data_IF_889492566438
#
_entry.id   IF_889492566438
#
_cell.length_a   1.000
_cell.length_b   1.000
_cell.length_c   1.000
_cell.angle_alpha   90.00
_cell.angle_beta   90.00
_cell.angle_gamma   90.00
#
_symmetry.space_group_name_H-M   'P 1'
#
loop_
_entity.id
_entity.type
_entity.pdbx_description
1 polymer ?
#
# COMPACT_ATOMS: atom_id res chain seq x y z
N UNK A 1 35.09 0.73 1.46
CA UNK A 1 34.64 2.02 0.77
C UNK A 1 33.60 1.73 -0.34
N UNK A 2 32.66 2.25 -0.44
CA UNK A 2 31.72 1.97 -1.28
C UNK A 2 32.08 2.56 -2.62
N UNK A 3 32.45 2.11 -3.81
CA UNK A 3 32.73 2.76 -4.96
C UNK A 3 31.74 3.96 -5.00
N UNK A 4 31.98 4.85 -5.87
CA UNK A 4 30.99 6.23 -5.68
C UNK A 4 30.31 5.99 -7.02
N UNK A 5 29.12 5.72 -7.26
CA UNK A 5 27.90 5.43 -8.34
C UNK A 5 28.66 6.04 -9.36
N UNK A 6 28.78 5.93 -10.36
CA UNK A 6 29.43 6.37 -11.95
C UNK A 6 27.67 7.73 -12.22
N UNK A 7 28.09 8.72 -12.67
CA UNK A 7 27.01 9.97 -12.74
C UNK A 7 25.63 9.18 -13.43
N UNK A 8 25.92 8.57 -15.07
CA UNK A 8 25.06 7.34 -15.55
C UNK A 8 24.26 6.86 -15.06
N UNK A 9 24.80 5.79 -14.28
CA UNK A 9 24.24 4.61 -13.24
C UNK A 9 23.28 6.35 -11.91
N UNK A 10 24.09 6.95 -11.27
CA UNK A 10 22.84 7.55 -10.65
C UNK A 10 21.61 7.53 -11.56
N UNK A 11 21.68 8.60 -13.01
CA UNK A 11 20.81 9.22 -13.22
C UNK A 11 19.67 7.76 -13.70
N UNK A 12 20.10 6.64 -14.06
CA UNK A 12 19.41 5.92 -14.70
C UNK A 12 18.64 5.50 -12.88
N UNK A 13 19.47 4.76 -11.86
CA UNK A 13 18.83 4.95 -10.89
C UNK A 13 17.30 5.75 -10.22
N UNK A 14 17.49 7.00 -10.28
CA UNK A 14 16.24 7.83 -9.92
C UNK A 14 15.72 8.21 -11.87
N UNK A 15 16.07 7.73 -12.55
CA UNK A 15 14.80 7.48 -13.96
C UNK A 15 14.13 6.27 -13.49
N UNK A 16 14.07 5.30 -13.21
CA UNK A 16 13.72 3.77 -12.95
C UNK A 16 12.60 3.89 -11.43
N UNK A 17 12.98 5.05 -10.66
CA UNK A 17 12.33 5.04 -9.22
C UNK A 17 11.38 6.02 -9.88
N UNK A 18 11.52 7.27 -10.54
CA UNK A 18 10.35 8.27 -11.09
C UNK A 18 9.09 7.32 -11.67
N UNK A 19 9.73 6.64 -12.77
CA UNK A 19 9.01 5.68 -13.82
C UNK A 19 8.27 4.96 -12.92
N UNK A 20 8.28 3.37 -12.19
CA UNK A 20 7.88 2.94 -11.24
C UNK A 20 6.73 3.72 -10.25
N UNK A 21 7.59 4.83 -9.83
CA UNK A 21 6.52 5.60 -9.05
C UNK A 21 4.97 6.22 -10.21
N UNK A 22 5.44 6.66 -10.98
CA UNK A 22 4.92 7.47 -11.89
C UNK A 22 3.42 6.77 -12.54
N UNK A 23 3.97 4.98 -12.70
CA UNK A 23 3.35 4.25 -13.48
C UNK A 23 2.03 3.42 -12.43
N UNK A 24 2.43 3.62 -11.07
CA UNK A 24 1.94 3.16 -9.97
C UNK A 24 1.97 3.97 -8.64
N UNK A 25 2.00 4.06 -7.40
CA UNK A 25 1.74 5.15 -6.18
C UNK A 25 1.60 6.32 -6.69
N UNK A 26 2.82 7.06 -7.71
CA UNK A 26 2.61 8.38 -7.62
C UNK A 26 1.37 8.85 -8.64
N UNK A 27 1.11 7.98 -9.34
CA UNK A 27 -0.19 8.39 -9.93
C UNK A 27 -1.15 8.85 -8.97
N UNK A 28 -1.23 7.75 -8.19
CA UNK A 28 -2.44 7.82 -7.19
C UNK A 28 -2.18 8.96 -6.34
N UNK A 29 -0.79 9.25 -6.07
CA UNK A 29 -1.15 10.16 -4.86
C UNK A 29 -1.06 11.55 -5.29
N UNK A 30 -0.61 12.35 -6.52
CA UNK A 30 -0.76 13.04 -7.46
C UNK A 30 -2.76 13.50 -7.46
N UNK A 31 -3.92 12.33 -8.11
CA UNK A 31 -5.04 12.37 -7.68
C UNK A 31 -5.73 12.35 -6.02
N UNK A 32 -4.63 11.70 -5.36
CA UNK A 32 -5.06 12.43 -3.92
C UNK A 32 -5.49 13.64 -3.63
N UNK A 33 -4.01 14.25 -4.01
CA UNK A 33 -3.58 15.20 -2.97
C UNK A 33 -4.65 16.27 -4.25
N UNK A 34 -4.97 16.27 -5.50
CA UNK A 34 -6.03 16.80 -6.06
C UNK A 34 -7.09 16.90 -5.43
N UNK A 35 -8.04 15.72 -5.04
CA UNK A 35 -9.04 15.53 -4.76
C UNK A 35 -9.19 15.59 -3.39
N UNK A 36 -8.08 15.89 -2.30
CA UNK A 36 -8.63 16.39 -1.35
C UNK A 36 -8.52 18.09 -1.46
N UNK A 37 -8.06 18.50 -1.91
CA UNK A 37 -7.88 20.24 -2.36
C UNK A 37 -9.47 20.33 -2.72
N UNK A 38 -9.77 19.40 -3.69
CA UNK A 38 -11.38 19.29 -3.94
C UNK A 38 -12.48 19.37 -3.23
N UNK A 39 -12.42 18.30 -1.96
CA UNK A 39 -12.94 17.85 -1.05
C UNK A 39 -13.03 19.26 0.05
N UNK A 40 -11.98 20.12 0.07
CA UNK A 40 -11.52 20.95 1.13
C UNK A 40 -12.35 22.35 0.88
N UNK A 41 -12.50 22.99 -0.43
CA UNK A 41 -13.31 23.44 -0.93
C UNK A 41 -14.58 23.86 -0.97
N UNK A 42 -15.14 22.47 -0.75
CA UNK A 42 -16.73 22.32 -0.99
C UNK A 42 -16.94 22.49 0.52
N UNK A 43 -16.39 22.02 1.26
CA UNK A 43 -17.13 22.09 2.93
C UNK A 43 -15.78 20.90 3.91
N UNK A 44 -16.47 20.81 4.59
CA UNK A 44 -15.76 19.80 5.72
C UNK A 44 -15.08 18.50 5.39
N UNK A 45 -13.56 18.12 5.72
CA UNK A 45 -13.21 16.70 5.18
C UNK A 45 -14.55 15.49 5.87
N UNK A 46 -14.73 15.88 7.07
CA UNK A 46 -15.70 15.02 7.53
C UNK A 46 -17.17 14.61 6.96
N UNK A 47 -17.37 15.30 6.54
CA UNK A 47 -18.89 15.02 5.27
C UNK A 47 -18.44 14.30 4.24
N UNK A 48 -17.47 14.38 4.10
CA UNK A 48 -16.82 13.46 2.19
C UNK A 48 -16.79 12.13 2.36
N UNK A 49 -17.13 11.80 1.67
CA UNK A 49 -16.32 9.63 1.10
C UNK A 49 -15.73 9.48 0.67
N UNK A 50 -14.95 8.50 1.06
CA UNK A 50 -13.92 7.56 0.34
C UNK A 50 -14.46 5.97 0.38
N UNK A 51 -14.81 6.14 -0.95
CA UNK A 51 -14.96 4.83 -1.34
C UNK A 51 -13.70 4.11 -2.08
N UNK A 52 -13.52 3.01 -1.09
CA UNK A 52 -12.19 1.82 -2.02
C UNK A 52 -12.51 0.75 -3.21
N UNK A 53 -13.53 -0.37 -2.91
CA UNK A 53 -14.03 -1.11 -3.78
C UNK A 53 -15.43 -0.70 -4.17
N UNK A 54 -15.40 -0.08 -5.52
CA UNK A 54 -16.74 0.24 -6.19
C UNK A 54 -17.16 -0.16 -7.13
N UNK A 55 -18.08 -1.18 -7.62
CA UNK A 55 -18.84 -1.35 -8.61
C UNK A 55 -18.39 -0.55 -9.84
N UNK A 56 -17.68 -1.15 -11.39
CA UNK A 56 -17.89 -0.62 -12.33
C UNK A 56 -18.85 -0.81 -13.44
N UNK A 57 -19.44 -1.73 -13.17
CA UNK A 57 -20.82 -2.58 -13.98
C UNK A 57 -22.07 -2.71 -13.11
N UNK A 58 -23.12 -1.70 -13.66
CA UNK A 58 -24.15 -2.52 -13.11
C UNK A 58 -24.70 -3.79 -13.60
N UNK A 59 -24.11 -4.52 -14.61
CA UNK A 59 -24.38 -6.01 -14.75
C UNK A 59 -22.91 -7.10 -13.87
N UNK A 60 -23.62 -7.55 -12.92
CA UNK A 60 -22.60 -8.19 -12.25
C UNK A 60 -21.18 -9.03 -12.88
N UNK A 61 -21.78 -9.49 -14.30
CA UNK A 61 -20.62 -9.93 -14.71
C UNK A 61 -19.46 -9.41 -15.51
N UNK A 62 -19.89 -8.72 -16.03
CA UNK A 62 -18.79 -7.17 -16.09
C UNK A 62 -18.23 -6.67 -15.33
N UNK A 63 -18.90 -6.43 -13.82
CA UNK A 63 -18.32 -5.86 -12.60
C UNK A 63 -17.46 -7.01 -12.69
N UNK A 64 -17.57 -7.99 -12.49
CA UNK A 64 -16.41 -9.02 -12.14
C UNK A 64 -15.15 -9.07 -12.92
N UNK A 65 -15.63 -8.78 -14.39
CA UNK A 65 -14.68 -9.29 -15.20
C UNK A 65 -13.79 -7.61 -15.35
N UNK A 66 -14.41 -6.49 -14.53
CA UNK A 66 -13.53 -5.09 -14.44
C UNK A 66 -12.76 -5.29 -13.34
N UNK A 67 -13.56 -5.93 -12.28
CA UNK A 67 -12.64 -6.20 -11.07
C UNK A 67 -11.65 -7.11 -11.22
N UNK A 68 -11.47 -8.06 -12.14
CA UNK A 68 -10.23 -9.08 -12.32
C UNK A 68 -9.24 -8.26 -13.40
N UNK A 69 -9.52 -7.51 -14.23
CA UNK A 69 -8.93 -7.13 -14.97
C UNK A 69 -8.22 -5.52 -14.15
N UNK A 70 -8.62 -4.88 -13.25
CA UNK A 70 -8.38 -3.88 -12.52
C UNK A 70 -7.17 -4.71 -11.52
N UNK A 71 -7.49 -5.42 -10.97
CA UNK A 71 -6.58 -6.58 -9.83
C UNK A 71 -4.45 -6.67 -11.01
N UNK A 72 -5.30 -7.36 -12.09
CA UNK A 72 -4.19 -8.20 -13.03
C UNK A 72 -3.17 -6.77 -13.44
N UNK A 73 -3.66 -5.69 -13.76
CA UNK A 73 -2.96 -4.68 -14.25
C UNK A 73 -2.32 -3.84 -13.38
N UNK A 74 -3.02 -3.46 -12.14
CA UNK A 74 -2.68 -2.70 -11.08
C UNK A 74 -1.17 -3.62 -10.65
N UNK A 75 -0.82 -4.53 -10.87
CA UNK A 75 -0.08 -5.84 -10.49
C UNK A 75 1.24 -5.49 -11.34
N UNK A 76 0.95 -4.64 -12.84
CA UNK A 76 2.03 -4.86 -14.01
C UNK A 76 3.18 -4.14 -13.37
N UNK A 77 2.83 -2.61 -12.85
CA UNK A 77 4.25 -2.03 -12.39
C UNK A 77 5.52 -2.71 -11.13
N UNK A 78 4.12 -4.21 -10.19
CA UNK A 78 5.36 -4.69 -9.96
C UNK A 78 6.35 -5.51 -10.62
N UNK A 79 5.78 -6.01 -11.83
CA UNK A 79 6.47 -6.89 -12.54
C UNK A 79 7.54 -6.26 -13.42
N UNK A 80 7.37 -5.21 -13.70
CA UNK A 80 8.50 -4.01 -14.35
C UNK A 80 9.16 -3.78 -12.86
N UNK A 81 8.70 -3.28 -11.37
CA UNK A 81 10.26 -3.10 -10.48
C UNK A 81 10.69 -4.45 -10.29
N UNK A 82 10.12 -5.70 -10.18
CA UNK A 82 10.54 -7.25 -9.93
C UNK A 82 12.11 -7.19 -11.20
N UNK A 83 11.68 -6.69 -12.44
CA UNK A 83 12.81 -7.11 -13.65
C UNK A 83 13.29 -6.30 -13.21
N UNK A 84 13.11 -4.70 -13.36
CA UNK A 84 14.36 -3.87 -12.99
C UNK A 84 15.57 -4.49 -12.23
N UNK A 85 14.93 -5.24 -10.74
CA UNK A 85 15.84 -5.38 -9.87
C UNK A 85 16.85 -6.81 -10.42
N UNK A 86 15.98 -7.59 -11.26
CA UNK A 86 16.67 -8.64 -11.67
C UNK A 86 18.13 -7.84 -12.70
N UNK A 87 17.75 -6.55 -13.35
CA UNK A 87 19.12 -6.22 -14.22
C UNK A 87 20.15 -6.02 -13.34
N UNK A 88 20.31 -6.39 -12.19
CA UNK A 88 21.68 -5.24 -11.51
C UNK A 88 22.18 -6.55 -10.98
N UNK A 89 23.68 -7.33 -11.98
CA UNK A 89 24.08 -8.24 -11.87
C UNK A 89 25.01 -8.54 -10.96
N UNK A 90 25.36 -7.51 -10.23
CA UNK A 90 26.27 -7.10 -8.98
C UNK A 90 25.49 -7.81 -7.80
N UNK A 91 24.15 -7.69 -8.08
CA UNK A 91 23.65 -7.75 -6.64
C UNK A 91 23.48 -9.24 -6.16
N UNK A 92 22.77 -9.66 -5.15
CA UNK A 92 22.29 -11.43 -4.88
C UNK A 92 20.82 -11.79 -4.97
N UNK A 93 20.65 -12.56 -5.33
CA UNK A 93 19.38 -13.08 -5.83
C UNK A 93 18.12 -12.44 -5.24
N UNK A 94 17.04 -12.46 -6.06
CA UNK A 94 16.15 -11.12 -5.63
C UNK A 94 15.45 -11.90 -4.34
N UNK A 95 15.00 -13.28 -4.36
CA UNK A 95 14.97 -13.63 -3.15
C UNK A 95 15.24 -13.67 -2.14
N UNK A 96 16.78 -13.30 -2.11
CA UNK A 96 17.27 -13.07 -0.68
C UNK A 96 17.29 -11.11 -0.38
N UNK A 97 17.50 -10.65 -2.11
CA UNK A 97 17.19 -9.22 -1.63
C UNK A 97 16.00 -8.88 -0.54
N UNK A 98 14.73 -9.46 -1.36
CA UNK A 98 13.45 -9.41 -0.73
C UNK A 98 13.16 -10.22 0.74
N UNK A 99 14.04 -10.91 1.07
CA UNK A 99 13.96 -11.95 2.23
C UNK A 99 12.55 -13.20 2.22
N UNK A 100 12.32 -13.42 0.89
CA UNK A 100 11.10 -14.08 0.70
C UNK A 100 11.51 -15.94 0.83
N UNK A 101 12.54 -15.90 0.97
CA UNK A 101 12.95 -17.34 1.22
C UNK A 101 13.12 -17.98 2.80
N UNK A 102 12.84 -19.33 3.56
CA UNK A 102 13.14 -19.96 3.98
C UNK A 102 12.37 -19.75 5.88
N UNK A 103 11.60 -18.82 5.45
CA UNK A 103 11.00 -18.45 7.11
C UNK A 103 8.93 -18.59 7.16
N UNK A 104 9.02 -18.77 6.01
CA UNK A 104 7.45 -18.58 5.92
C UNK A 104 6.66 -18.73 7.20
N UNK A 105 6.57 -19.90 8.03
CA UNK A 105 5.62 -19.90 9.05
C UNK A 105 6.02 -18.33 10.18
N UNK A 106 7.36 -18.27 10.15
CA UNK A 106 7.71 -17.09 11.30
C UNK A 106 7.55 -15.68 10.45
N UNK A 107 7.51 -15.59 9.41
CA UNK A 107 7.04 -14.27 8.39
C UNK A 107 5.70 -14.02 8.99
N UNK A 108 5.12 -14.99 8.63
CA UNK A 108 3.18 -15.16 8.62
C UNK A 108 2.80 -14.27 10.29
N UNK A 109 3.59 -15.13 11.62
CA UNK A 109 3.42 -14.67 12.61
C UNK A 109 4.12 -13.39 13.06
N UNK A 110 5.16 -13.06 12.48
CA UNK A 110 5.61 -11.39 12.79
C UNK A 110 4.74 -10.71 12.07
N UNK A 111 4.20 -11.21 10.83
CA UNK A 111 3.09 -9.95 9.78
C UNK A 111 2.02 -9.79 10.76
N UNK A 112 1.71 -10.66 11.33
CA UNK A 112 0.31 -11.08 12.17
C UNK A 112 0.27 -10.11 13.28
N UNK A 113 1.50 -10.19 14.07
CA UNK A 113 2.24 -9.00 15.13
C UNK A 113 2.17 -7.77 15.20
N UNK A 114 2.45 -7.27 13.45
CA UNK A 114 2.63 -6.22 13.01
C UNK A 114 1.13 -5.70 12.92
N UNK A 115 0.29 -6.64 12.13
CA UNK A 115 -0.82 -6.24 11.77
C UNK A 115 -1.87 -5.96 13.05
N UNK A 116 -1.32 -6.32 14.23
CA UNK A 116 -2.39 -5.88 15.74
C UNK A 116 -1.74 -5.03 15.84
N UNK A 117 -0.32 -4.13 15.64
CA UNK A 117 -0.04 -3.46 16.68
C UNK A 117 -0.90 -2.09 15.52
N UNK A 118 -0.45 -2.25 14.17
CA UNK A 118 -1.00 -1.43 13.56
C UNK A 118 -2.59 -1.33 13.31
N UNK A 119 -3.04 -2.02 13.37
CA UNK A 119 -5.06 -2.04 13.37
C UNK A 119 -5.49 -1.34 14.59
N UNK A 120 -4.87 -1.39 15.21
CA UNK A 120 -5.32 -1.26 16.91
C UNK A 120 -4.83 0.45 16.78
N UNK A 121 -3.99 0.76 15.95
CA UNK A 121 -3.26 2.18 16.34
C UNK A 121 -4.92 3.23 14.76
N UNK A 122 -4.58 2.07 13.89
CA UNK A 122 -5.50 3.00 12.98
C UNK A 122 -6.61 2.79 13.26
N UNK A 123 -7.54 1.90 14.17
CA UNK A 123 -8.81 2.63 14.35
C UNK A 123 -8.86 3.52 15.19
N UNK A 124 -7.46 4.04 16.21
CA UNK A 124 -7.71 4.84 16.97
C UNK A 124 -7.62 6.44 15.92
N UNK A 125 -6.30 6.16 14.88
CA UNK A 125 -6.38 7.39 14.49
C UNK A 125 -7.51 7.81 13.57
N UNK A 126 -8.47 6.48 13.18
CA UNK A 126 -9.65 6.93 12.22
C UNK A 126 -10.84 7.07 13.23
N UNK A 127 -10.58 6.75 14.51
CA UNK A 127 -11.93 7.72 15.60
C UNK A 127 -11.15 8.96 15.96
N UNK A 128 -10.00 9.34 16.13
CA UNK A 128 -9.99 10.56 16.59
C UNK A 128 -9.55 11.17 15.14
N UNK A 129 -9.68 11.12 14.05
CA UNK A 129 -9.55 11.73 12.85
C UNK A 129 -10.98 12.25 12.19
N UNK A 130 -12.69 11.32 13.04
CA UNK A 130 -13.51 11.48 12.41
C UNK A 130 -13.68 12.60 13.25
N UNK A 131 -13.68 12.54 15.07
CA UNK A 131 -14.47 13.76 16.03
C UNK A 131 -13.30 14.69 15.79
N UNK A 132 -12.00 14.94 15.19
CA UNK A 132 -11.40 15.91 14.75
C UNK A 132 -11.75 16.69 13.30
N UNK A 133 -12.89 16.01 12.63
CA UNK A 133 -13.04 16.82 11.51
C UNK A 133 -12.26 16.53 10.11
N UNK A 134 -11.30 15.81 10.51
CA UNK A 134 -9.92 15.71 9.50
C UNK A 134 -10.27 14.28 8.79
N UNK A 135 -11.14 13.70 8.97
CA UNK A 135 -10.83 12.28 7.90
C UNK A 135 -12.60 12.05 7.18
N UNK A 136 -12.19 11.97 6.18
CA UNK A 136 -13.38 11.38 5.34
C UNK A 136 -14.14 10.30 6.26
N UNK A 137 -15.37 9.92 5.84
CA UNK A 137 -16.18 8.68 5.91
C UNK A 137 -15.64 7.72 4.93
N UNK A 138 -15.04 6.77 5.54
CA UNK A 138 -14.61 5.45 4.78
C UNK A 138 -15.62 4.15 4.52
N UNK A 139 -15.98 3.92 3.14
CA UNK A 139 -17.03 3.03 2.55
C UNK A 139 -16.60 2.12 1.90
N UNK A 140 -15.53 0.73 2.47
CA UNK A 140 -14.65 -0.20 2.04
C UNK A 140 -15.01 -0.91 1.03
N UNK A 141 -16.40 -0.73 0.53
CA UNK A 141 -16.83 -1.77 -0.34
C UNK A 141 -18.16 -1.49 -1.18
N UNK A 142 -18.16 -1.60 -2.20
CA UNK A 142 -20.46 -1.20 -2.59
C UNK A 142 -19.92 -2.33 -4.24
N UNK A 143 -19.43 -3.83 -3.84
CA UNK A 143 -19.76 -4.45 -5.08
C UNK A 143 -21.05 -5.14 -5.18
N UNK A 144 -22.19 -4.96 -4.19
CA UNK A 144 -22.99 -5.80 -4.09
C UNK A 144 -23.13 -6.90 -3.31
N UNK A 145 -24.35 -8.26 -3.26
CA UNK A 145 -24.07 -8.93 -2.69
C UNK A 145 -24.07 -10.43 -4.24
N UNK A 146 -22.99 -10.55 -4.33
CA UNK A 146 -22.85 -11.83 -5.38
C UNK A 146 -21.99 -12.67 -4.54
N UNK A 147 -21.91 -13.55 -5.23
CA UNK A 147 -21.01 -15.18 -4.96
C UNK A 147 -19.38 -14.81 -5.31
N UNK A 148 -19.23 -13.93 -5.91
CA UNK A 148 -17.86 -13.49 -6.26
C UNK A 148 -17.18 -12.13 -5.45
N UNK A 149 -17.94 -11.48 -4.61
CA UNK A 149 -17.68 -10.10 -3.77
C UNK A 149 -16.33 -10.58 -2.74
N UNK A 150 -16.79 -11.13 -2.30
CA UNK A 150 -15.89 -11.88 -1.30
C UNK A 150 -14.47 -12.67 -1.47
N UNK A 151 -14.49 -12.54 -2.41
CA UNK A 151 -13.24 -13.50 -3.24
C UNK A 151 -12.42 -12.31 -3.71
N UNK A 152 -13.15 -11.68 -4.73
CA UNK A 152 -12.67 -10.56 -5.02
C UNK A 152 -12.32 -9.08 -4.02
N UNK A 153 -12.53 -9.41 -3.04
CA UNK A 153 -12.27 -8.02 -1.57
C UNK A 153 -11.24 -9.09 -1.52
N UNK A 154 -10.87 -10.35 -1.12
CA UNK A 154 -9.75 -10.87 -0.82
C UNK A 154 -8.16 -10.83 -1.53
N UNK A 155 -8.82 -10.60 -2.97
CA UNK A 155 -8.13 -10.94 -4.20
C UNK A 155 -7.40 -8.90 -4.26
N UNK A 156 -8.24 -8.20 -3.97
CA UNK A 156 -7.99 -6.75 -3.71
C UNK A 156 -7.26 -6.29 -2.36
N UNK A 157 -7.52 -6.98 -1.27
CA UNK A 157 -6.44 -7.05 -0.21
C UNK A 157 -5.29 -7.35 -0.68
N UNK A 158 -5.18 -8.51 -1.18
CA UNK A 158 -3.77 -9.46 -1.71
C UNK A 158 -3.09 -8.42 -2.60
N UNK A 159 -3.65 -7.92 -3.74
CA UNK A 159 -3.01 -7.09 -4.41
C UNK A 159 -2.09 -5.47 -4.44
N UNK A 160 -3.08 -4.84 -3.47
CA UNK A 160 -2.83 -3.82 -2.37
C UNK A 160 -1.52 -4.42 -1.83
N UNK A 161 -1.44 -5.35 -0.75
CA UNK A 161 -0.26 -5.69 0.07
C UNK A 161 0.80 -5.99 -0.94
N UNK A 162 0.90 -6.89 -2.18
CA UNK A 162 1.99 -7.02 -2.90
C UNK A 162 2.49 -5.80 -3.79
N UNK A 163 1.56 -5.07 -4.27
CA UNK A 163 1.48 -3.35 -4.94
C UNK A 163 2.39 -2.65 -4.05
N UNK A 164 1.95 -2.33 -3.21
CA UNK A 164 2.78 -1.34 -1.93
C UNK A 164 3.61 -1.65 -1.36
N UNK A 165 3.81 -2.91 -0.66
CA UNK A 165 5.19 -3.55 -0.14
C UNK A 165 6.57 -3.47 -1.03
N UNK A 166 5.91 -4.21 -2.24
CA UNK A 166 7.15 -4.46 -3.20
C UNK A 166 7.37 -3.28 -3.82
N UNK A 167 6.72 -1.99 -3.94
CA UNK A 167 7.40 -0.81 -4.88
C UNK A 167 7.61 -0.35 -3.51
N UNK A 168 7.36 0.10 -2.64
CA UNK A 168 7.92 0.92 -1.94
C UNK A 168 9.02 0.66 -1.39
N UNK A 169 8.75 -0.55 -0.42
CA UNK A 169 10.34 -1.13 0.18
C UNK A 169 11.46 -2.48 -0.47
N UNK A 170 10.36 -2.97 -1.32
CA UNK A 170 11.06 -3.95 -2.39
C UNK A 170 11.97 -3.28 -3.52
N UNK A 171 11.41 -2.12 -4.08
CA UNK A 171 12.10 -1.69 -5.00
C UNK A 171 12.36 0.05 -4.27
N UNK A 172 11.71 0.90 -4.29
CA UNK A 172 11.93 2.06 -3.73
C UNK A 172 13.28 1.86 -2.41
N UNK A 173 13.09 1.07 -1.47
CA UNK A 173 14.25 0.92 -0.61
C UNK A 173 15.33 0.87 -0.80
N UNK A 174 15.96 -0.35 -1.97
CA UNK A 174 16.81 -0.40 -2.65
C UNK A 174 17.26 0.32 -3.38
N UNK A 175 17.13 0.74 -4.24
CA UNK A 175 17.05 1.95 -4.94
C UNK A 175 17.91 2.94 -4.40
N UNK A 176 16.76 3.58 -3.52
CA UNK A 176 17.53 4.47 -2.52
C UNK A 176 18.99 3.97 -1.93
N UNK A 177 18.92 3.00 -1.24
CA UNK A 177 20.30 2.37 -0.78
C UNK A 177 21.49 2.14 -1.76
N UNK A 178 21.16 2.06 -3.07
CA UNK A 178 22.24 2.21 -3.97
C UNK A 178 22.42 3.57 -4.19
N UNK A 179 21.81 4.08 -4.35
CA UNK A 179 21.69 5.60 -4.21
C UNK A 179 22.63 6.64 -3.41
N UNK A 180 22.84 5.49 -1.83
CA UNK A 180 24.03 6.22 -1.10
C UNK A 180 23.11 6.70 0.22
N UNK A 181 21.71 6.44 -0.39
CA UNK A 181 21.03 7.29 1.40
C UNK A 181 20.93 6.30 2.85
N UNK A 182 20.97 6.78 3.92
CA UNK A 182 21.09 6.46 4.93
C UNK A 182 19.37 5.73 5.19
N UNK A 183 19.29 4.77 6.62
CA UNK A 183 18.31 4.36 6.85
C UNK A 183 16.75 5.20 7.00
N UNK A 184 17.24 6.42 8.20
CA UNK A 184 16.40 6.74 8.24
C UNK A 184 15.75 7.89 6.83
N UNK A 185 16.53 8.57 6.27
CA UNK A 185 16.45 9.61 5.04
C UNK A 185 15.17 8.25 4.28
N UNK A 186 15.48 7.19 3.91
CA UNK A 186 14.84 5.87 2.87
C UNK A 186 13.49 6.10 3.48
N UNK A 187 13.33 5.66 5.37
CA UNK A 187 12.30 5.36 5.56
C UNK A 187 11.42 6.92 5.77
N UNK A 188 11.61 8.26 5.90
CA UNK A 188 10.71 8.70 6.29
C UNK A 188 10.35 9.26 4.98
N UNK A 189 11.68 9.26 3.84
CA UNK A 189 10.59 9.82 2.34
C UNK A 189 9.27 8.56 1.52
N UNK A 190 10.01 7.26 1.99
CA UNK A 190 8.69 6.15 1.27
C UNK A 190 7.73 6.45 2.55
N UNK A 191 7.68 6.43 3.47
CA UNK A 191 6.83 6.52 4.61
C UNK A 191 5.37 8.08 3.81
N UNK A 192 6.58 9.16 3.26
CA UNK A 192 5.65 10.50 3.11
C UNK A 192 5.05 9.85 1.99
N UNK A 193 5.75 9.03 0.80
CA UNK A 193 5.42 8.74 -0.48
C UNK A 193 4.10 7.97 -0.09
N UNK A 194 3.90 7.06 1.06
CA UNK A 194 3.46 6.03 1.03
C UNK A 194 2.17 6.77 1.37
N UNK A 195 1.90 7.69 2.51
CA UNK A 195 0.45 8.51 3.03
C UNK A 195 -0.13 9.64 1.91
N UNK A 196 0.86 10.10 0.91
CA UNK A 196 0.72 10.85 0.24
C UNK A 196 -0.53 10.35 -0.82
N UNK A 197 -0.80 9.08 -0.97
CA UNK A 197 -1.87 8.19 -1.93
C UNK A 197 -2.81 8.16 -0.95
N UNK A 198 -2.76 8.14 -0.09
CA UNK A 198 -4.38 8.28 0.96
C UNK A 198 -4.71 9.43 1.50
N UNK A 199 -4.10 10.39 1.05
CA UNK A 199 -4.65 11.90 1.03
C UNK A 199 -6.12 11.90 1.19
N UNK A 200 -6.78 11.62 -0.27
CA UNK A 200 -8.21 11.54 -0.50
C UNK A 200 -9.34 10.93 0.41
N UNK A 201 -8.64 10.31 1.44
CA UNK A 201 -9.39 9.45 2.35
C UNK A 201 -9.26 10.76 3.50
N UNK A 202 -8.36 11.90 3.76
CA UNK A 202 -8.08 13.06 4.47
C UNK A 202 -6.86 12.70 5.67
N UNK A 203 -6.71 13.95 6.35
CA UNK A 203 -5.40 14.04 6.90
C UNK A 203 -5.53 12.62 8.21
N UNK A 204 -6.28 12.44 8.67
CA UNK A 204 -6.32 11.51 9.52
C UNK A 204 -5.64 9.93 9.02
N UNK A 205 -6.11 9.64 8.38
CA UNK A 205 -5.66 8.22 7.44
C UNK A 205 -4.14 8.92 6.62
N UNK A 206 -3.79 10.04 6.22
CA UNK A 206 -2.29 10.40 6.25
C UNK A 206 -1.45 10.25 7.16
N UNK A 207 -1.57 10.53 8.32
CA UNK A 207 -0.85 10.41 9.64
C UNK A 207 -0.56 9.08 10.28
N UNK A 208 -1.62 8.35 9.79
CA UNK A 208 -1.69 6.56 9.81
C UNK A 208 -0.64 6.04 9.11
N UNK A 209 -0.81 6.27 7.39
CA UNK A 209 -0.12 5.70 6.63
C UNK A 209 1.33 6.35 6.93
N UNK A 210 1.72 7.66 7.90
CA UNK A 210 3.00 8.05 7.87
C UNK A 210 3.66 6.65 8.79
N UNK A 211 3.30 6.74 9.88
CA UNK A 211 2.95 5.45 10.77
C UNK A 211 3.48 4.38 10.59
N UNK A 212 2.58 3.68 10.04
CA UNK A 212 2.22 2.08 9.35
C UNK A 212 4.13 2.52 8.42
N UNK A 213 4.31 2.93 7.79
CA UNK A 213 5.94 3.28 6.52
C UNK A 213 6.57 3.26 7.62
N UNK A 214 6.54 4.06 8.60
CA UNK A 214 7.93 3.91 9.72
C UNK A 214 8.52 2.48 9.92
N UNK A 215 7.03 2.17 10.28
CA UNK A 215 7.22 0.69 11.21
C UNK A 215 7.64 -0.16 10.53
N UNK A 216 7.04 -0.16 8.84
CA UNK A 216 6.97 -1.20 7.84
C UNK A 216 8.85 -1.09 7.24
N UNK A 217 9.05 0.33 7.13
CA UNK A 217 10.50 0.93 6.47
C UNK A 217 11.39 0.17 7.99
N UNK A 218 10.75 0.69 9.11
CA UNK A 218 12.62 0.16 10.19
C UNK A 218 12.43 -1.20 9.97
N UNK A 219 11.72 -2.09 10.36
CA UNK A 219 11.60 -3.69 9.93
C UNK A 219 12.01 -4.09 9.15
N UNK A 220 11.75 -3.46 7.68
CA UNK A 220 12.06 -3.90 6.67
C UNK A 220 13.77 -3.54 6.36
N UNK A 221 14.24 -2.23 7.19
CA UNK A 221 15.60 -2.19 6.30
C UNK A 221 16.73 -2.73 8.06
N UNK A 222 15.99 -3.10 8.89
CA UNK A 222 16.43 -4.39 9.84
C UNK A 222 16.70 -5.40 9.63
N UNK A 223 15.57 -6.06 9.13
CA UNK A 223 15.19 -7.55 8.92
C UNK A 223 15.52 -7.73 6.96
N UNK A 224 15.66 -7.21 6.55
CA UNK A 224 15.61 -7.65 4.73
C UNK A 224 14.40 -8.57 4.34
N UNK A 225 13.36 -8.72 4.91
CA UNK A 225 12.33 -9.48 5.02
C UNK A 225 10.67 -8.79 4.65
N UNK A 226 10.02 -8.84 3.44
CA UNK A 226 9.19 -8.16 2.45
C UNK A 226 7.90 -9.03 3.19
N UNK A 227 7.91 -10.35 3.25
CA UNK A 227 6.87 -11.50 3.12
C UNK A 227 6.07 -10.61 4.36
N UNK A 228 6.66 -10.69 5.86
CA UNK A 228 5.95 -10.17 7.02
C UNK A 228 4.80 -8.81 6.58
N UNK A 229 5.36 -7.84 6.11
CA UNK A 229 4.71 -6.76 5.46
C UNK A 229 4.18 -7.12 4.82
N UNK A 230 4.16 -7.95 3.68
CA UNK A 230 2.75 -7.84 2.46
C UNK A 230 1.80 -8.49 3.23
N UNK A 231 2.13 -9.58 4.46
CA UNK A 231 0.92 -10.40 4.74
C UNK A 231 -0.04 -9.49 5.79
N UNK A 232 1.01 -8.57 6.86
CA UNK A 232 0.29 -7.63 7.49
C UNK A 232 -0.56 -6.45 7.00
N UNK A 233 -0.05 -6.25 5.63
CA UNK A 233 -1.15 -5.10 5.07
C UNK A 233 -2.26 -5.73 4.69
N UNK A 234 -2.35 -7.61 3.95
CA UNK A 234 -3.08 -8.09 3.57
C UNK A 234 -4.28 -8.45 4.35
N UNK A 235 -3.76 -9.02 5.86
CA UNK A 235 -4.89 -8.37 6.59
C UNK A 235 -5.09 -7.45 7.61
N UNK A 236 -4.39 -6.12 7.25
CA UNK A 236 -5.16 -4.92 7.67
C UNK A 236 -6.57 -4.62 6.20
N UNK A 237 -6.00 -4.71 5.33
CA UNK A 237 -6.82 -4.52 4.05
C UNK A 237 -8.13 -5.40 3.87
N UNK A 238 -7.77 -6.75 4.03
CA UNK A 238 -8.84 -7.84 3.91
C UNK A 238 -9.84 -7.53 4.78
N UNK A 239 -9.44 -7.35 6.41
CA UNK A 239 -10.45 -7.38 7.83
C UNK A 239 -10.64 -6.35 7.10
N UNK A 240 -10.31 -4.56 7.02
CA UNK A 240 -11.42 -3.76 6.62
C UNK A 240 -12.36 -3.25 5.88
N UNK A 241 -12.00 -3.96 4.74
CA UNK A 241 -13.18 -4.46 3.03
C UNK A 241 -13.87 -5.38 3.83
N UNK A 242 -13.81 -5.95 4.63
CA UNK A 242 -14.30 -7.79 5.01
C UNK A 242 -15.58 -6.90 6.00
N UNK A 243 -15.14 -6.47 7.44
CA UNK A 243 -15.76 -6.15 8.46
C UNK A 243 -16.84 -5.98 8.57
N UNK A 244 -17.45 -4.10 8.01
CA UNK A 244 -18.59 -3.95 7.87
C UNK A 244 -19.92 -5.02 7.30
N UNK A 245 -19.28 -5.82 5.99
CA UNK A 245 -20.26 -7.01 5.65
C UNK A 245 -20.65 -8.05 6.73
N UNK A 246 -19.59 -8.18 7.75
CA UNK A 246 -19.54 -9.64 8.85
C UNK A 246 -20.48 -8.56 9.99
N UNK A 247 -20.46 -7.27 10.42
CA UNK A 247 -20.94 -6.56 11.32
C UNK A 247 -22.52 -6.70 11.03
N UNK A 248 -22.91 -6.40 9.76
CA UNK A 248 -24.23 -6.37 9.29
C UNK A 248 -25.25 -8.14 9.82
N UNK A 249 -24.35 -8.88 9.49
CA UNK A 249 -24.52 -10.32 9.56
C UNK A 249 -24.93 -10.73 10.50
N UNK A 250 -24.06 -9.95 12.02
CA UNK A 250 -24.34 -10.53 13.37
C UNK A 250 -25.42 -10.04 13.89
N UNK A 251 -25.32 -8.43 13.43
CA UNK A 251 -26.58 -7.87 13.89
C UNK A 251 -28.20 -7.85 13.44
N UNK A 252 -28.26 -9.00 12.53
CA UNK A 252 -29.62 -9.36 12.37
C UNK A 252 -30.11 -10.83 13.12
N UNK A 253 -29.36 -10.91 14.13
CA UNK A 253 -29.36 -11.90 15.70
C UNK A 253 -29.26 -11.12 16.46
#
# INVERSE_FOLDING_TARGET
>A
MRNELEPQEKKRLWFELGLVAALSLGQSAVYAIVRLSDIATRGPISEAQAKLNTSMSPRPGFDLIYQILGIGFTLVPVLLALYLLTRDTDAPPLSTRLGVRGQSGKDLGRGTLIFLIIGIGTLGVYAGGRALGITAEIQPANLGDHWWTIPVLILAAAKNGILEEVIIFGFGAERLQRLGYGMWPIIISLAIFRASYHLYQGIGPFIGNVAMGIIFGWYFMRRGRLVPLVWAHFIIDAVGFLAPGILTLIDIG
#
